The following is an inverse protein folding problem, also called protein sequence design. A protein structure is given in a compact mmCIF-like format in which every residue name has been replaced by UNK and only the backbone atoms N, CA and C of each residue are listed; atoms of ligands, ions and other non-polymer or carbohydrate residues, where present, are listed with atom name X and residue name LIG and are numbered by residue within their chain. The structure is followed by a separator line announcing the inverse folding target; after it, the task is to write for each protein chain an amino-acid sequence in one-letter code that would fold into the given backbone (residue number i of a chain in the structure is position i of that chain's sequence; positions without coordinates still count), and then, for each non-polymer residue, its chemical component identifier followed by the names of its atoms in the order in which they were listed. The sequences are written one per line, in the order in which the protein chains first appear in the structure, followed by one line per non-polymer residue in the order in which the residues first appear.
data_IF_928845736343
#
_entry.id   IF_928845736343
#
_cell.length_a   1.000
_cell.length_b   1.000
_cell.length_c   1.000
_cell.angle_alpha   90.00
_cell.angle_beta   90.00
_cell.angle_gamma   90.00
#
_symmetry.space_group_name_H-M   'P 1'
#
loop_
_entity.id
_entity.type
_entity.pdbx_description
1 polymer ?
#
# COMPACT_ATOMS: atom_id res chain seq x y z
N UNK A 1 25.71 15.11 -8.04
CA UNK A 1 24.37 16.36 -7.92
C UNK A 1 23.27 15.40 -6.28
N UNK A 2 23.67 14.07 -6.47
CA UNK A 2 22.60 13.65 -5.79
C UNK A 2 23.55 12.95 -4.52
N UNK A 3 24.96 12.70 -5.12
CA UNK A 3 25.98 12.22 -3.30
C UNK A 3 25.75 13.46 -2.65
N UNK A 4 25.61 14.90 -3.16
CA UNK A 4 25.46 16.14 -2.14
C UNK A 4 24.03 15.84 -1.69
N UNK A 5 23.17 15.43 -1.57
CA UNK A 5 21.85 15.09 -1.23
C UNK A 5 22.09 14.00 0.44
N UNK A 6 21.44 14.53 1.68
CA UNK A 6 21.67 13.98 3.24
C UNK A 6 22.37 12.78 2.66
N UNK A 7 22.09 12.21 3.68
CA UNK A 7 22.32 10.98 5.06
C UNK A 7 21.33 10.19 4.16
N UNK A 8 21.53 8.88 3.93
CA UNK A 8 20.55 7.76 4.34
C UNK A 8 19.36 7.74 5.65
N UNK A 9 18.23 7.88 5.59
CA UNK A 9 17.17 7.25 7.06
C UNK A 9 17.86 7.83 8.08
N UNK A 10 18.00 9.29 7.67
CA UNK A 10 18.52 10.37 8.73
C UNK A 10 16.95 10.94 9.45
N UNK A 11 17.08 10.43 10.62
CA UNK A 11 15.88 11.61 11.51
C UNK A 11 15.39 12.88 11.41
N UNK A 12 16.95 13.04 11.38
CA UNK A 12 16.68 14.79 11.14
C UNK A 12 15.84 15.45 9.43
N UNK A 13 16.11 14.52 8.40
CA UNK A 13 15.82 14.47 7.05
C UNK A 13 14.64 14.14 6.94
N UNK A 14 13.94 13.45 7.61
CA UNK A 14 12.75 12.49 7.65
C UNK A 14 11.15 13.05 6.90
N UNK A 15 11.12 12.99 5.89
CA UNK A 15 10.04 13.60 5.13
C UNK A 15 11.26 14.80 4.03
N UNK A 16 12.50 14.68 3.56
CA UNK A 16 12.93 15.64 2.83
C UNK A 16 13.78 14.23 1.87
N UNK A 17 13.81 14.12 0.63
CA UNK A 17 14.40 13.92 -0.25
C UNK A 17 15.59 13.91 0.04
N UNK A 18 16.63 12.04 0.43
CA UNK A 18 17.78 12.20 0.57
C UNK A 18 18.08 11.25 -0.29
N UNK A 19 19.44 10.41 -0.47
CA UNK A 19 20.18 9.81 -1.15
C UNK A 19 18.97 8.28 -1.60
N UNK A 20 18.65 7.96 -0.63
CA UNK A 20 17.49 6.36 -0.65
C UNK A 20 16.37 7.18 -1.56
N UNK A 21 15.65 8.25 -1.34
CA UNK A 21 14.61 8.26 -2.34
C UNK A 21 15.42 8.73 -3.74
N UNK A 22 16.53 9.62 -4.06
CA UNK A 22 17.37 9.24 -5.06
C UNK A 22 17.83 8.15 -5.87
N UNK A 23 18.23 7.07 -5.06
CA UNK A 23 18.90 6.14 -5.56
C UNK A 23 16.88 4.91 -6.15
N UNK A 24 16.05 4.60 -5.02
CA UNK A 24 14.94 4.33 -5.82
C UNK A 24 14.48 5.15 -7.05
N UNK A 25 13.95 6.25 -6.76
CA UNK A 25 14.59 7.26 -8.32
C UNK A 25 14.54 6.41 -9.51
N UNK A 26 15.96 6.46 -9.35
CA UNK A 26 16.57 6.04 -10.36
C UNK A 26 16.68 4.37 -10.85
N UNK A 27 16.41 3.72 -9.54
CA UNK A 27 15.99 2.10 -9.60
C UNK A 27 14.82 2.21 -10.41
N UNK A 28 13.56 2.68 -10.26
CA UNK A 28 12.15 2.99 -10.82
C UNK A 28 12.81 3.22 -12.08
N UNK A 29 13.06 4.10 -12.75
CA UNK A 29 13.00 4.82 -13.89
C UNK A 29 13.86 3.79 -14.71
N UNK A 30 14.95 3.15 -13.94
CA UNK A 30 15.90 2.13 -15.20
C UNK A 30 15.24 0.55 -15.35
N UNK A 31 14.29 0.29 -14.21
CA UNK A 31 13.25 -0.83 -14.26
C UNK A 31 12.54 -0.36 -15.41
N UNK A 32 11.73 0.80 -15.59
CA UNK A 32 10.95 1.02 -16.23
C UNK A 32 11.55 1.88 -17.69
N UNK A 33 12.49 1.42 -18.16
CA UNK A 33 12.92 2.37 -19.15
C UNK A 33 12.99 1.24 -20.46
N UNK A 34 12.48 0.39 -20.41
CA UNK A 34 12.17 -0.60 -21.75
C UNK A 34 10.24 0.55 -22.30
N UNK A 35 9.55 0.82 -21.48
CA UNK A 35 8.15 0.79 -21.54
C UNK A 35 8.39 2.89 -21.72
N UNK A 36 9.37 3.35 -21.09
CA UNK A 36 10.15 5.30 -22.37
C UNK A 36 10.32 5.21 -22.91
N UNK A 37 11.26 3.92 -23.32
CA UNK A 37 12.02 4.15 -24.54
C UNK A 37 11.33 3.43 -25.68
N UNK A 38 10.11 3.07 -25.78
CA UNK A 38 9.21 1.97 -26.62
C UNK A 38 10.20 0.91 -27.33
N UNK A 39 11.19 0.27 -25.83
CA UNK A 39 12.31 -1.16 -25.97
C UNK A 39 13.30 -0.51 -26.48
N UNK A 40 13.83 0.29 -26.70
CA UNK A 40 14.89 0.85 -26.97
C UNK A 40 16.00 0.30 -26.37
N UNK A 41 15.99 1.38 -24.86
CA UNK A 41 16.64 0.55 -23.57
C UNK A 41 16.20 -0.12 -22.57
N UNK A 42 17.33 -0.75 -22.00
CA UNK A 42 16.49 -1.93 -21.21
C UNK A 42 17.85 -2.02 -20.38
N UNK A 43 17.46 -0.93 -19.21
CA UNK A 43 18.41 -0.47 -18.20
C UNK A 43 18.38 -1.51 -16.43
N UNK A 44 17.94 -2.79 -16.62
CA UNK A 44 17.22 -3.49 -15.44
C UNK A 44 18.62 -3.89 -14.84
N UNK A 45 20.33 -4.20 -15.15
CA UNK A 45 21.01 -4.36 -14.43
C UNK A 45 21.22 -2.87 -13.43
N UNK A 46 21.14 -1.64 -14.00
CA UNK A 46 21.15 -0.11 -13.54
C UNK A 46 20.23 -0.57 -12.37
N UNK A 47 18.88 -0.62 -12.52
CA UNK A 47 17.71 -1.05 -11.57
C UNK A 47 18.64 -1.94 -10.20
N UNK A 48 19.03 -2.80 -10.87
CA UNK A 48 19.63 -3.90 -9.57
C UNK A 48 20.77 -3.26 -8.52
N UNK A 49 21.89 -2.69 -9.53
CA UNK A 49 22.84 -1.67 -9.11
C UNK A 49 22.19 -0.47 -7.51
N UNK A 50 20.89 -0.04 -8.64
CA UNK A 50 20.65 1.34 -7.37
C UNK A 50 19.56 0.75 -6.13
N UNK A 51 19.33 -0.74 -6.00
CA UNK A 51 18.45 -1.21 -5.60
C UNK A 51 19.75 -2.14 -4.43
N UNK A 52 20.90 -2.77 -5.11
CA UNK A 52 22.27 -2.88 -3.87
C UNK A 52 23.18 -1.78 -3.28
N UNK A 53 22.89 -0.47 -4.13
CA UNK A 53 23.28 0.60 -2.68
C UNK A 53 22.11 0.98 -1.91
N UNK A 54 20.94 0.71 -1.54
CA UNK A 54 20.03 0.32 -0.63
C UNK A 54 19.87 -0.51 0.28
N UNK A 55 20.73 -1.56 -0.26
CA UNK A 55 20.60 -2.29 1.24
C UNK A 55 21.36 -2.36 1.94
N UNK A 56 21.04 -2.95 3.34
CA UNK A 56 21.22 -2.63 4.85
C UNK A 56 21.22 -0.63 4.99
N UNK A 57 20.11 -0.12 4.23
CA UNK A 57 20.25 1.08 4.59
C UNK A 57 18.90 1.57 5.26
N UNK A 58 18.44 0.45 4.29
CA UNK A 58 16.30 0.36 5.45
C UNK A 58 16.37 -0.82 5.56
N UNK A 59 15.17 -0.89 6.56
CA UNK A 59 14.98 -2.64 6.91
C UNK A 59 13.73 -2.39 7.66
N UNK A 60 12.80 -3.98 6.74
CA UNK A 60 11.42 -3.80 6.98
C UNK A 60 11.02 -3.86 8.28
N UNK A 61 9.73 -3.28 8.59
CA UNK A 61 9.08 -2.90 9.99
C UNK A 61 8.52 -4.89 10.08
N UNK A 62 9.14 -5.69 10.94
CA UNK A 62 8.80 -6.44 11.42
C UNK A 62 8.09 -7.09 12.71
N UNK A 63 8.40 -6.53 13.76
CA UNK A 63 8.09 -6.48 14.92
C UNK A 63 6.71 -6.23 14.54
N UNK A 64 5.81 -7.13 15.65
CA UNK A 64 4.73 -7.00 16.42
C UNK A 64 4.68 -5.70 17.48
N UNK A 65 3.38 -5.20 17.02
CA UNK A 65 3.23 -3.93 18.38
C UNK A 65 1.93 -4.13 18.47
N UNK A 66 1.37 -4.11 20.05
CA UNK A 66 -0.43 -4.10 20.11
C UNK A 66 -1.27 -4.81 19.33
N UNK A 67 -0.99 -6.06 19.05
CA UNK A 67 -1.58 -6.65 18.23
C UNK A 67 -1.65 -6.44 16.30
N UNK A 68 -0.69 -5.87 16.30
CA UNK A 68 -0.52 -5.17 14.67
C UNK A 68 1.10 -5.82 13.84
N UNK A 69 0.74 -6.35 13.10
CA UNK A 69 1.89 -6.78 12.33
C UNK A 69 2.98 -5.64 11.99
N UNK A 70 3.99 -6.07 11.99
CA UNK A 70 5.09 -4.64 11.10
C UNK A 70 4.95 -4.43 9.99
N UNK A 71 4.15 -5.12 9.00
CA UNK A 71 3.78 -4.44 7.87
C UNK A 71 2.28 -3.24 8.38
N UNK A 72 1.44 -3.67 9.21
CA UNK A 72 0.45 -2.46 9.27
C UNK A 72 0.38 -1.88 9.92
N UNK A 73 1.84 -1.60 10.79
CA UNK A 73 2.03 -0.60 11.69
C UNK A 73 2.68 0.67 10.41
N UNK A 74 3.17 0.18 9.38
CA UNK A 74 3.58 1.09 8.45
C UNK A 74 2.74 2.12 7.83
N UNK A 75 1.54 1.66 8.22
CA UNK A 75 0.20 2.19 8.07
C UNK A 75 -0.46 2.82 8.86
N UNK A 76 -0.22 2.81 9.82
CA UNK A 76 -0.66 3.47 10.78
C UNK A 76 -0.71 5.25 10.77
N UNK A 77 -1.55 5.87 11.71
CA UNK A 77 -1.28 6.99 11.59
C UNK A 77 -0.17 7.85 12.77
N UNK A 78 0.53 6.84 13.29
CA UNK A 78 1.51 7.49 14.14
C UNK A 78 2.89 6.39 13.34
N UNK A 79 3.30 6.26 12.07
CA UNK A 79 3.99 5.96 11.72
C UNK A 79 5.27 6.42 11.07
N UNK A 80 4.99 8.17 11.83
CA UNK A 80 6.30 8.92 11.63
C UNK A 80 6.93 9.08 12.94
N UNK A 81 6.14 8.51 13.84
CA UNK A 81 6.98 8.59 15.19
C UNK A 81 6.99 7.12 15.45
N UNK A 82 7.20 5.93 14.85
CA UNK A 82 7.39 4.50 14.96
C UNK A 82 8.58 4.17 14.72
N UNK A 83 9.88 4.10 15.57
CA UNK A 83 11.25 3.94 14.53
C UNK A 83 11.44 2.65 14.07
N UNK A 84 10.34 1.82 13.70
CA UNK A 84 10.56 0.80 12.73
C UNK A 84 9.89 0.79 11.62
N UNK A 85 8.66 1.64 11.10
CA UNK A 85 8.17 1.98 10.03
C UNK A 85 8.66 3.38 9.40
N UNK A 86 9.74 4.25 10.71
CA UNK A 86 10.44 4.59 9.89
C UNK A 86 11.72 4.51 8.99
N UNK A 87 12.23 3.68 9.62
CA UNK A 87 13.02 2.27 9.04
C UNK A 87 12.92 1.93 7.46
N UNK A 88 11.28 1.53 7.28
CA UNK A 88 11.16 1.16 5.95
C UNK A 88 10.58 2.01 5.52
N UNK A 89 10.29 3.42 5.22
CA UNK A 89 9.78 4.54 4.84
C UNK A 89 11.30 4.93 4.14
N UNK A 90 11.13 5.31 3.12
CA UNK A 90 12.51 6.26 2.24
C UNK A 90 12.13 7.45 1.69
N UNK A 91 11.06 7.73 1.70
CA UNK A 91 10.40 8.90 1.46
C UNK A 91 9.07 9.07 1.63
N UNK A 92 8.56 9.53 2.81
CA UNK A 92 7.20 10.06 3.04
C UNK A 92 6.80 11.42 2.44
N UNK A 93 5.44 11.50 2.35
CA UNK A 93 4.78 12.95 1.80
C UNK A 93 3.96 13.07 3.42
N UNK A 94 5.09 13.56 3.87
CA UNK A 94 4.11 14.00 5.68
C UNK A 94 2.63 15.22 5.51
N UNK A 95 1.62 14.77 6.02
CA UNK A 95 0.77 15.16 6.29
C UNK A 95 0.06 15.18 7.71
N UNK A 96 -0.52 16.21 8.29
CA UNK A 96 -0.71 16.59 9.75
C UNK A 96 -2.10 16.53 9.81
N UNK A 97 -2.96 16.62 8.88
CA UNK A 97 -4.78 16.73 8.73
C UNK A 97 -4.88 17.57 9.25
N UNK A 98 -4.31 18.65 9.69
CA UNK A 98 -4.83 20.17 10.05
C UNK A 98 -4.28 21.50 9.13
N UNK A 99 -3.10 21.42 8.85
CA UNK A 99 -2.25 22.38 8.47
C UNK A 99 -1.58 21.97 6.40
N UNK A 100 -1.66 20.50 6.64
CA UNK A 100 -1.51 20.12 5.41
C UNK A 100 -2.39 18.81 4.70
N UNK A 101 -3.29 19.65 5.19
CA UNK A 101 -4.74 18.70 4.68
C UNK A 101 -5.36 19.20 2.75
N UNK A 102 -5.65 18.37 2.31
CA UNK A 102 -5.86 18.78 0.52
C UNK A 102 -6.93 17.51 0.48
N UNK A 103 -7.97 17.79 -0.61
CA UNK A 103 -9.09 16.97 -1.04
C UNK A 103 -8.31 15.65 -2.12
N UNK A 104 -7.14 16.12 -2.57
CA UNK A 104 -6.14 15.29 -3.06
C UNK A 104 -5.56 14.48 -2.78
N UNK A 105 -5.00 13.30 -3.07
CA UNK A 105 -3.99 12.51 -2.90
C UNK A 105 -4.53 11.69 -1.56
N UNK A 106 -3.58 11.14 -0.56
CA UNK A 106 -4.06 10.19 0.36
C UNK A 106 -5.92 10.46 0.50
N UNK A 107 -5.98 11.38 0.96
CA UNK A 107 -7.87 11.54 1.97
C UNK A 107 -8.45 11.27 0.52
N UNK A 108 -8.40 11.72 -0.43
CA UNK A 108 -8.73 11.41 -2.11
C UNK A 108 -8.62 10.06 -2.10
N UNK A 109 -7.80 9.03 -2.16
CA UNK A 109 -7.95 7.63 -2.23
C UNK A 109 -8.34 6.79 -0.88
N UNK A 110 -8.71 7.48 0.09
CA UNK A 110 -9.09 6.61 1.45
C UNK A 110 -10.76 6.69 1.17
N UNK A 111 -11.34 7.99 0.68
CA UNK A 111 -12.25 8.68 0.87
C UNK A 111 -13.25 7.71 -0.39
N UNK A 112 -12.25 8.09 -1.81
CA UNK A 112 -13.11 7.44 -3.14
C UNK A 112 -12.87 5.67 -2.80
N UNK A 113 -12.51 5.00 -2.10
CA UNK A 113 -12.29 3.56 -1.78
C UNK A 113 -13.49 2.89 -0.97
N UNK A 114 -14.09 4.25 -0.02
CA UNK A 114 -14.94 3.84 1.21
C UNK A 114 -16.13 3.37 0.14
N UNK A 115 -17.25 2.60 0.56
CA UNK A 115 -18.57 2.74 0.38
C UNK A 115 -19.18 3.18 1.75
N UNK A 116 -20.92 3.55 1.57
CA UNK A 116 -21.71 3.64 2.22
C UNK A 116 -22.26 2.08 3.02
N UNK A 117 -22.43 2.08 4.49
CA UNK A 117 -22.35 0.74 5.09
C UNK A 117 -21.38 -0.14 5.35
N UNK A 118 -20.11 0.39 4.92
CA UNK A 118 -18.50 -0.15 6.00
C UNK A 118 -18.30 0.68 6.95
N UNK A 119 -17.71 -0.19 7.93
CA UNK A 119 -16.93 -0.01 9.23
C UNK A 119 -16.67 1.54 8.76
N UNK A 120 -16.14 2.04 10.35
CA UNK A 120 -15.95 3.05 10.11
C UNK A 120 -14.18 3.03 9.64
N UNK A 121 -13.47 3.64 9.11
CA UNK A 121 -12.10 3.22 8.65
C UNK A 121 -11.31 4.58 8.78
N UNK A 122 -11.52 5.32 9.50
CA UNK A 122 -10.23 6.44 9.66
C UNK A 122 -11.05 7.86 8.77
N UNK A 123 -12.22 7.57 8.06
CA UNK A 123 -13.14 8.57 7.65
C UNK A 123 -14.40 8.29 7.56
N UNK A 124 -15.42 9.28 8.30
CA UNK A 124 -16.99 9.13 7.98
C UNK A 124 -17.62 9.14 6.29
N UNK A 125 -17.11 9.76 5.59
CA UNK A 125 -17.89 9.68 4.47
C UNK A 125 -16.71 9.40 3.48
N UNK A 126 -17.74 8.50 2.72
CA UNK A 126 -17.31 6.97 1.35
C UNK A 126 -18.18 8.08 0.06
N UNK A 127 -16.89 7.98 -0.95
CA UNK A 127 -17.72 8.64 -1.99
C UNK A 127 -17.94 6.90 -3.29
N UNK A 128 -17.34 5.73 -2.72
CA UNK A 128 -18.08 4.82 -3.81
C UNK A 128 -17.43 4.75 -5.19
N UNK A 129 -16.43 5.54 -5.24
CA UNK A 129 -16.01 5.74 -6.86
C UNK A 129 -14.74 4.73 -7.24
N UNK A 130 -13.84 4.37 -6.39
CA UNK A 130 -13.09 3.15 -7.20
C UNK A 130 -12.87 1.90 -6.15
N UNK A 131 -12.48 1.24 -7.31
CA UNK A 131 -12.83 -0.36 -6.82
C UNK A 131 -11.75 -1.38 -7.36
N UNK A 132 -11.22 -2.33 -6.53
CA UNK A 132 -10.02 -3.24 -6.75
C UNK A 132 -11.01 -4.20 -7.82
N UNK A 133 -10.10 -4.43 -8.72
CA UNK A 133 -10.51 -4.99 -9.94
C UNK A 133 -10.69 -7.16 -9.40
N UNK A 134 -11.47 -7.83 -9.70
CA UNK A 134 -11.42 -9.13 -9.18
C UNK A 134 -9.83 -9.82 -9.55
N UNK A 135 -9.09 -9.44 -10.70
CA UNK A 135 -8.02 -10.22 -10.89
C UNK A 135 -7.11 -9.44 -9.77
N UNK A 136 -6.75 -8.23 -9.22
CA UNK A 136 -6.19 -8.20 -8.27
C UNK A 136 -6.62 -8.75 -6.76
N UNK A 137 -7.95 -8.95 -6.88
CA UNK A 137 -8.08 -9.28 -4.96
C UNK A 137 -7.83 -10.57 -5.18
N UNK A 138 -7.86 -11.79 -6.27
CA UNK A 138 -7.34 -12.76 -6.45
C UNK A 138 -5.83 -13.10 -6.24
N UNK A 139 -5.16 -12.10 -6.26
CA UNK A 139 -3.80 -13.11 -6.20
C UNK A 139 -3.41 -12.66 -4.68
N UNK A 140 -4.18 -12.45 -3.71
CA UNK A 140 -4.22 -12.48 -2.47
C UNK A 140 -4.31 -13.59 -1.81
N UNK A 141 -4.70 -14.75 -2.39
CA UNK A 141 -5.36 -15.94 -2.35
C UNK A 141 -4.66 -17.12 -3.10
N UNK A 142 -4.25 -18.35 -2.33
CA UNK A 142 -3.56 -19.50 -2.79
C UNK A 142 -4.53 -20.03 -3.57
N UNK A 143 -6.08 -20.22 -3.46
CA UNK A 143 -7.20 -20.74 -4.26
C UNK A 143 -7.93 -20.15 -4.47
N UNK A 144 -8.80 -20.31 -5.39
CA UNK A 144 -10.05 -19.12 -5.56
C UNK A 144 -11.57 -19.99 -4.79
N UNK A 145 -11.31 -20.90 -4.03
CA UNK A 145 -12.52 -21.25 -2.85
C UNK A 145 -12.12 -20.43 -1.93
N UNK A 146 -10.95 -19.93 -1.49
CA UNK A 146 -10.48 -19.16 -0.45
C UNK A 146 -11.01 -17.20 -0.66
N UNK A 147 -11.20 -17.57 -1.95
CA UNK A 147 -11.25 -15.84 -2.67
C UNK A 147 -12.52 -15.90 -2.41
N UNK A 148 -13.26 -14.46 -1.51
CA UNK A 148 -14.82 -13.90 -1.79
C UNK A 148 -15.09 -13.40 -2.84
N UNK A 149 -14.20 -13.30 -4.25
CA UNK A 149 -14.72 -13.18 -5.62
C UNK A 149 -14.46 -14.42 -6.56
N UNK A 150 -14.35 -15.78 -5.58
CA UNK A 150 -14.46 -16.42 -6.75
C UNK A 150 -15.51 -17.47 -7.37
N UNK A 151 -16.74 -17.28 -6.61
CA UNK A 151 -18.05 -17.51 -7.37
C UNK A 151 -17.87 -16.75 -8.86
N UNK A 152 -18.58 -18.11 -10.03
CA UNK A 152 -18.64 -17.69 -11.29
C UNK A 152 -20.25 -16.59 -11.54
N UNK A 153 -21.10 -16.39 -10.28
CA UNK A 153 -21.83 -15.26 -10.56
C UNK A 153 -20.76 -13.93 -10.32
N UNK A 154 -21.06 -13.79 -11.33
CA UNK A 154 -20.18 -12.31 -11.57
C UNK A 154 -21.21 -10.89 -10.61
N UNK A 155 -20.16 -10.62 -9.89
CA UNK A 155 -20.28 -9.41 -8.80
C UNK A 155 -21.10 -8.34 -9.86
N UNK A 156 -20.64 -8.36 -10.93
CA UNK A 156 -21.10 -6.88 -11.56
C UNK A 156 -22.36 -6.84 -12.21
N UNK A 157 -23.00 -7.80 -11.31
CA UNK A 157 -24.80 -7.79 -11.28
C UNK A 157 -25.32 -7.95 -9.90
N UNK A 158 -24.62 -8.04 -8.94
CA UNK A 158 -25.10 -8.16 -7.39
C UNK A 158 -25.23 -6.60 -6.98
N UNK A 159 -26.48 -6.52 -6.46
CA UNK A 159 -26.07 -5.36 -5.67
C UNK A 159 -25.28 -5.37 -4.32
N UNK A 160 -25.08 -4.23 -3.88
CA UNK A 160 -24.42 -4.08 -2.68
C UNK A 160 -25.19 -4.75 -1.40
N UNK A 161 -26.27 -4.57 -1.45
CA UNK A 161 -27.53 -5.48 -0.62
C UNK A 161 -27.06 -6.59 -0.50
N UNK A 162 -26.91 -7.39 -1.91
CA UNK A 162 -27.20 -9.10 -1.85
C UNK A 162 -25.45 -9.31 -1.67
N UNK A 163 -24.75 -8.31 -1.83
CA UNK A 163 -23.50 -9.19 -1.51
C UNK A 163 -23.33 -8.95 -0.01
N UNK A 164 -23.55 -7.63 1.07
CA UNK A 164 -23.76 -7.87 2.83
C UNK A 164 -24.34 -9.10 2.69
N UNK A 165 -25.53 -9.10 2.23
CA UNK A 165 -26.18 -10.53 2.93
C UNK A 165 -25.91 -11.98 2.65
N UNK A 166 -25.08 -12.06 1.64
CA UNK A 166 -24.36 -13.03 1.16
C UNK A 166 -23.13 -13.25 2.40
N UNK A 167 -22.51 -11.99 2.64
CA UNK A 167 -21.55 -12.18 3.96
C UNK A 167 -22.01 -12.15 5.21
N UNK A 168 -23.41 -12.01 5.67
CA UNK A 168 -24.45 -11.77 6.89
C UNK A 168 -24.62 -13.51 7.07
N UNK A 169 -25.00 -14.06 5.84
CA UNK A 169 -25.59 -15.29 5.50
C UNK A 169 -24.79 -16.69 5.77
N UNK A 170 -23.50 -16.21 5.16
CA UNK A 170 -22.13 -16.79 5.25
C UNK A 170 -21.34 -17.18 6.90
N UNK A 171 -21.95 -15.82 7.85
CA UNK A 171 -21.19 -15.37 9.03
C UNK A 171 -19.76 -15.00 9.28
N UNK A 172 -19.44 -14.84 8.01
CA UNK A 172 -17.49 -14.38 7.57
C UNK A 172 -17.93 -13.15 7.67
N UNK A 173 -17.10 -12.54 8.77
CA UNK A 173 -16.63 -10.96 8.72
C UNK A 173 -14.92 -11.13 7.89
N UNK A 174 -15.09 -9.49 8.02
CA UNK A 174 -13.76 -8.91 6.87
C UNK A 174 -12.90 -9.92 7.49
N UNK A 175 -12.42 -10.07 8.96
CA UNK A 175 -11.08 -10.47 9.20
C UNK A 175 -10.99 -12.11 9.20
N UNK A 176 -11.90 -12.66 9.10
CA UNK A 176 -12.09 -13.88 8.37
C UNK A 176 -11.50 -14.08 7.30
N UNK A 177 -12.15 -13.55 6.57
CA UNK A 177 -11.62 -13.44 5.04
C UNK A 177 -10.33 -13.20 4.52
N UNK A 178 -9.68 -12.08 5.56
CA UNK A 178 -8.32 -11.88 5.55
C UNK A 178 -7.27 -12.93 6.08
N UNK A 179 -7.90 -13.85 7.28
CA UNK A 179 -7.05 -14.59 7.64
C UNK A 179 -6.58 -15.89 6.07
N UNK A 180 -7.73 -15.77 5.53
CA UNK A 180 -7.37 -17.17 4.36
C UNK A 180 -6.70 -16.32 3.29
N UNK A 181 -6.34 -15.29 3.55
CA UNK A 181 -5.54 -14.45 2.73
C UNK A 181 -3.70 -14.97 2.41
N UNK A 182 -3.51 -15.03 1.84
CA UNK A 182 -1.89 -15.70 1.99
C UNK A 182 -0.85 -14.76 2.19
N UNK A 183 -1.35 -13.53 1.37
CA UNK A 183 -0.55 -12.47 1.80
C UNK A 183 -1.22 -11.53 2.77
N UNK A 184 -0.51 -11.25 3.56
CA UNK A 184 -0.87 -9.84 4.83
C UNK A 184 -1.20 -8.44 4.28
N UNK A 185 -0.94 -8.28 3.46
CA UNK A 185 -1.31 -7.13 2.40
C UNK A 185 -2.96 -7.07 1.70
N UNK A 186 -3.29 -8.27 2.64
CA UNK A 186 -5.42 -7.95 1.95
C UNK A 186 -5.51 -7.45 3.36
N UNK A 187 -5.63 -6.17 3.42
CA UNK A 187 -6.50 -5.13 4.33
C UNK A 187 -7.38 -4.30 3.41
N UNK A 188 -8.33 -4.90 3.32
CA UNK A 188 -9.65 -4.67 2.64
C UNK A 188 -10.96 -5.17 3.34
#
# INVERSE_FOLDING_TARGET
DLAEVGAFNNSSNFGRADKGAAYMLHARLALNSAVYTKGAVKDYQKAIDYCDLLDGKYELSKAEKNGYTGYEQVFMADNDQNPQAMKEIILPIRQDGAKTKCYSGANYLVSSTRITGMPYMGTSNGWSCNFSRAALVKKFFSTLEDCPIATEKAPDKATEAEIIALDEAAGTTTKDVQKKANDHRALF
#
